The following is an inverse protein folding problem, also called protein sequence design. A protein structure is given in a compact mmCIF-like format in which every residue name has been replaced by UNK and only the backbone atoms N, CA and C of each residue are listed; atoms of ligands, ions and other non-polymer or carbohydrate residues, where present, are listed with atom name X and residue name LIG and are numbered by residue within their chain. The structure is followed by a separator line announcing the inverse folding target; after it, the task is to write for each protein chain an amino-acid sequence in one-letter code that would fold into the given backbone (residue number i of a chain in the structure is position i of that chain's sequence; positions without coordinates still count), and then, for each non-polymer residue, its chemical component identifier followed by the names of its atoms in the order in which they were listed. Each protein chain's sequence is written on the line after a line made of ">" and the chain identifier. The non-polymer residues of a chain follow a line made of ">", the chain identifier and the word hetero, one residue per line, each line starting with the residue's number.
data_IF_595400120057
#
_entry.id   IF_595400120057
#
_cell.length_a   1.000
_cell.length_b   1.000
_cell.length_c   1.000
_cell.angle_alpha   90.00
_cell.angle_beta   90.00
_cell.angle_gamma   90.00
#
_symmetry.space_group_name_H-M   'P 1'
#
loop_
_entity.id
_entity.type
_entity.pdbx_description
1 polymer ?
#
# COMPACT_ATOMS: atom_id res chain seq x y z
N UNK A 1 15.15 -14.52 -9.78
CA UNK A 1 14.71 -13.06 -10.22
C UNK A 1 16.25 -12.47 -10.08
N UNK A 2 16.40 -11.51 -10.73
CA UNK A 2 17.18 -10.26 -10.48
C UNK A 2 16.31 -9.09 -9.84
N UNK A 3 17.12 -8.40 -8.32
CA UNK A 3 16.09 -7.34 -7.93
C UNK A 3 17.64 -6.24 -7.72
N UNK A 4 16.87 -4.76 -8.40
CA UNK A 4 17.61 -3.92 -8.11
C UNK A 4 17.06 -2.63 -7.05
N UNK A 5 17.23 -2.43 -5.96
CA UNK A 5 16.68 -1.00 -5.22
C UNK A 5 16.43 0.09 -6.19
N UNK A 6 15.81 0.43 -6.16
CA UNK A 6 15.18 1.78 -6.89
C UNK A 6 14.71 2.54 -5.93
N UNK A 7 14.71 3.92 -6.36
CA UNK A 7 14.00 5.32 -5.91
C UNK A 7 13.48 5.80 -7.26
N UNK A 8 12.47 6.72 -6.70
CA UNK A 8 11.17 7.97 -7.72
C UNK A 8 10.23 8.88 -6.66
N UNK A 9 9.63 9.69 -7.57
CA UNK A 9 9.60 10.25 -6.60
C UNK A 9 8.03 10.58 -6.73
N UNK A 10 6.89 10.74 -5.71
CA UNK A 10 5.98 10.94 -5.79
C UNK A 10 5.74 12.42 -5.22
N UNK A 11 5.04 13.33 -5.95
CA UNK A 11 4.83 14.59 -5.84
C UNK A 11 6.04 15.55 -5.02
N UNK A 12 7.10 15.06 -5.10
CA UNK A 12 8.63 15.69 -4.73
C UNK A 12 9.01 14.99 -3.95
N UNK A 13 8.33 13.80 -3.09
CA UNK A 13 8.73 12.96 -1.91
C UNK A 13 9.52 11.79 -2.64
N UNK A 14 10.96 11.88 -2.10
CA UNK A 14 11.48 10.35 -3.18
C UNK A 14 10.90 8.85 -2.18
N UNK A 15 10.43 7.99 -2.70
CA UNK A 15 9.86 6.78 -2.27
C UNK A 15 11.16 5.85 -2.68
N UNK A 16 11.63 4.74 -1.81
CA UNK A 16 12.27 3.93 -1.96
C UNK A 16 10.87 2.47 -2.33
N UNK A 17 11.87 1.57 -3.50
CA UNK A 17 10.83 0.64 -3.95
C UNK A 17 12.18 -0.48 -4.29
N UNK A 18 11.88 -1.90 -4.70
CA UNK A 18 12.51 -3.41 -5.23
C UNK A 18 11.90 -3.24 -6.51
N UNK A 19 12.53 -3.21 -7.39
CA UNK A 19 12.33 -3.66 -8.98
C UNK A 19 12.75 -5.39 -9.18
N UNK A 20 11.51 -6.06 -9.13
CA UNK A 20 11.69 -7.19 -9.82
C UNK A 20 12.07 -7.74 -11.17
N UNK A 21 12.88 -8.48 -11.55
CA UNK A 21 12.60 -8.39 -12.84
C UNK A 21 12.78 -10.14 -13.16
N UNK A 22 12.10 -10.65 -14.70
CA UNK A 22 13.09 -12.26 -14.69
C UNK A 22 14.38 -12.55 -14.25
N UNK A 23 14.55 -13.19 -14.43
CA UNK A 23 16.68 -13.72 -15.24
C UNK A 23 16.59 -13.77 -16.53
N UNK A 24 15.59 -14.55 -17.64
CA UNK A 24 15.70 -14.16 -18.55
C UNK A 24 15.62 -12.78 -19.64
N UNK A 25 16.71 -12.44 -20.44
CA UNK A 25 16.20 -11.95 -21.12
C UNK A 25 15.88 -12.31 -22.40
N UNK A 26 14.06 -12.51 -22.51
CA UNK A 26 13.40 -12.77 -23.52
C UNK A 26 13.65 -12.06 -25.40
N UNK A 27 14.22 -11.06 -24.66
CA UNK A 27 14.16 -10.02 -26.42
C UNK A 27 13.40 -9.26 -25.87
N UNK A 28 12.28 -8.97 -25.50
CA UNK A 28 10.99 -8.40 -25.36
C UNK A 28 11.06 -7.64 -24.42
N UNK A 29 10.68 -6.50 -23.70
CA UNK A 29 9.83 -5.75 -22.78
C UNK A 29 9.18 -6.48 -22.17
N UNK A 30 9.05 -6.72 -20.79
CA UNK A 30 8.33 -7.17 -20.01
C UNK A 30 6.99 -6.40 -19.15
N UNK A 31 5.49 -7.04 -19.07
CA UNK A 31 5.03 -6.62 -18.24
C UNK A 31 5.13 -5.82 -17.63
N UNK A 32 4.35 -4.80 -17.28
CA UNK A 32 4.88 -4.03 -15.75
C UNK A 32 3.66 -4.40 -14.35
N UNK A 33 4.27 -4.80 -12.95
CA UNK A 33 2.99 -4.96 -12.14
C UNK A 33 3.91 -4.05 -11.11
N UNK A 34 3.13 -2.93 -10.73
CA UNK A 34 2.79 -2.20 -9.72
C UNK A 34 2.38 -2.48 -8.13
N UNK A 35 2.87 -3.31 -6.97
CA UNK A 35 2.62 -3.17 -6.37
C UNK A 35 2.10 -2.23 -5.03
N UNK A 36 1.61 -2.15 -4.61
CA UNK A 36 0.75 -1.47 -3.38
C UNK A 36 0.77 -1.98 -2.00
N UNK A 37 1.98 -2.02 -1.34
CA UNK A 37 1.12 -2.72 0.39
C UNK A 37 0.01 -2.60 0.87
N UNK A 38 -0.49 -3.67 1.69
CA UNK A 38 -1.44 -3.48 2.28
C UNK A 38 -1.82 -2.55 3.29
N UNK A 39 -2.13 -2.29 4.13
CA UNK A 39 -2.79 -1.98 5.98
C UNK A 39 -1.36 -2.32 6.28
N UNK A 40 -0.26 -1.39 6.98
CA UNK A 40 0.73 -1.52 7.49
C UNK A 40 1.76 -2.73 6.89
N UNK A 41 2.17 -2.36 5.59
CA UNK A 41 2.68 -3.46 5.06
C UNK A 41 3.67 -2.99 4.46
N UNK A 42 5.30 -3.28 4.44
CA UNK A 42 6.44 -3.11 3.87
C UNK A 42 6.45 -3.46 3.30
N UNK A 43 7.24 -2.81 1.49
CA UNK A 43 7.57 -3.90 0.75
C UNK A 43 8.64 -4.97 0.59
N UNK A 44 9.62 -5.01 1.76
CA UNK A 44 9.95 -6.00 2.11
C UNK A 44 9.33 -7.74 2.91
N UNK A 45 8.26 -7.28 2.55
CA UNK A 45 7.26 -8.55 3.63
C UNK A 45 7.51 -9.87 2.77
N UNK A 46 8.11 -11.21 3.47
CA UNK A 46 8.34 -11.87 2.90
C UNK A 46 7.27 -12.69 1.72
N UNK A 47 6.33 -12.40 2.06
CA UNK A 47 4.99 -13.05 1.08
C UNK A 47 5.02 -12.29 -0.23
N UNK A 48 5.40 -11.14 -0.53
CA UNK A 48 5.55 -9.98 -1.80
C UNK A 48 7.09 -10.56 -1.90
N UNK A 49 7.61 -10.93 -1.73
CA UNK A 49 8.93 -11.60 -2.51
C UNK A 49 8.52 -13.29 -3.09
N UNK A 50 7.82 -13.87 -1.84
CA UNK A 50 7.48 -14.87 -2.83
C UNK A 50 6.69 -15.65 -4.02
N UNK A 51 5.36 -14.21 -4.17
CA UNK A 51 4.78 -14.27 -4.88
C UNK A 51 5.74 -13.24 -6.51
N UNK A 52 6.41 -12.38 -5.60
CA UNK A 52 7.13 -11.84 -6.97
C UNK A 52 8.41 -13.24 -7.71
N UNK A 53 8.55 -14.07 -7.04
CA UNK A 53 9.32 -14.91 -7.77
C UNK A 53 8.77 -15.64 -8.64
N UNK A 54 7.16 -16.14 -8.26
CA UNK A 54 6.56 -17.00 -8.76
C UNK A 54 6.20 -15.58 -10.41
N UNK A 55 5.69 -14.40 -10.37
CA UNK A 55 5.26 -13.87 -11.29
C UNK A 55 6.74 -13.37 -12.14
N UNK A 56 7.89 -13.19 -11.49
CA UNK A 56 9.09 -13.10 -12.66
C UNK A 56 9.12 -14.47 -13.13
N UNK A 57 8.96 -15.61 -12.86
CA UNK A 57 8.99 -16.68 -13.60
C UNK A 57 8.42 -16.97 -14.57
N UNK A 58 6.80 -16.46 -14.78
CA UNK A 58 5.99 -16.20 -15.28
C UNK A 58 6.24 -15.00 -16.40
N UNK A 59 7.43 -14.45 -16.33
CA UNK A 59 7.82 -13.46 -17.08
C UNK A 59 7.19 -11.87 -16.75
N UNK A 60 6.65 -11.38 -15.55
CA UNK A 60 6.23 -10.44 -15.31
C UNK A 60 7.58 -9.49 -14.75
N UNK A 61 7.90 -7.79 -14.74
CA UNK A 61 8.48 -7.44 -13.81
C UNK A 61 7.14 -7.09 -12.72
N UNK A 62 8.21 -6.88 -11.50
CA UNK A 62 7.54 -6.20 -10.45
C UNK A 62 8.25 -5.43 -9.61
N UNK A 63 7.48 -4.16 -9.17
CA UNK A 63 8.03 -3.09 -8.47
C UNK A 63 6.83 -2.72 -7.05
N UNK A 64 7.94 -3.13 -6.05
CA UNK A 64 7.38 -3.08 -4.77
C UNK A 64 7.88 -2.03 -4.02
N UNK A 65 7.32 -1.39 -3.14
CA UNK A 65 7.91 -0.10 -2.60
C UNK A 65 7.08 0.38 -1.51
N UNK A 66 7.69 1.28 -0.93
CA UNK A 66 7.29 1.47 0.60
C UNK A 66 6.42 2.70 0.21
N UNK A 67 4.98 2.92 1.10
CA UNK A 67 4.04 4.49 0.42
C UNK A 67 5.21 5.61 1.33
N UNK A 68 4.68 7.13 0.93
CA UNK A 68 5.33 8.15 1.82
C UNK A 68 5.12 8.08 3.02
N UNK A 69 6.32 8.25 4.17
CA UNK A 69 5.95 8.19 5.53
C UNK A 69 6.02 6.91 6.02
N UNK A 70 6.44 6.06 5.43
CA UNK A 70 6.63 4.25 5.50
C UNK A 70 8.19 4.02 5.44
N UNK A 71 8.39 3.30 5.75
CA UNK A 71 9.74 2.28 5.60
C UNK A 71 10.65 3.08 5.55
N UNK A 72 11.15 2.63 4.48
CA UNK A 72 12.59 3.53 3.79
C UNK A 72 12.33 4.66 2.77
N UNK A 73 11.31 4.82 2.72
CA UNK A 73 10.28 6.35 1.81
C UNK A 73 10.47 7.25 2.94
N UNK A 74 10.87 8.52 1.83
CA UNK A 74 11.04 9.69 2.72
C UNK A 74 9.28 10.30 3.19
N UNK A 75 8.85 10.79 3.88
CA UNK A 75 8.09 11.78 4.27
C UNK A 75 7.80 11.94 5.63
N UNK A 76 7.39 13.60 5.94
CA UNK A 76 7.26 13.97 7.03
C UNK A 76 6.50 13.56 8.24
N UNK A 77 5.10 13.05 7.93
CA UNK A 77 4.33 12.26 8.54
C UNK A 77 3.89 10.63 8.65
N UNK A 78 4.86 10.37 9.33
CA UNK A 78 5.59 8.86 9.78
C UNK A 78 4.09 8.14 10.50
N UNK A 79 4.21 6.97 9.14
CA UNK A 79 2.87 5.76 9.89
C UNK A 79 1.52 6.14 9.25
N UNK A 80 1.23 6.98 8.69
CA UNK A 80 -0.15 7.66 8.32
C UNK A 80 -0.74 6.98 6.81
N UNK A 81 -1.69 6.55 7.72
CA UNK A 81 -2.38 6.01 6.57
C UNK A 81 -3.45 6.53 5.89
N UNK A 82 -2.50 6.98 4.32
CA UNK A 82 -3.74 8.10 3.70
C UNK A 82 -3.61 7.59 2.71
N UNK A 83 -5.19 7.15 1.84
CA UNK A 83 -5.65 6.30 0.92
C UNK A 83 -5.23 6.90 -0.48
N UNK A 84 -5.61 8.16 -0.48
CA UNK A 84 -5.54 9.48 -1.03
C UNK A 84 -4.03 9.34 -1.56
N UNK A 85 -2.72 9.64 -0.69
CA UNK A 85 -1.62 9.30 -1.25
C UNK A 85 -1.04 8.16 -1.51
N UNK A 86 -1.76 7.65 -0.82
CA UNK A 86 -0.97 5.95 -1.41
C UNK A 86 -1.66 5.51 -2.73
N UNK A 87 -2.65 5.90 -3.10
CA UNK A 87 -2.95 5.68 -4.72
C UNK A 87 -2.19 6.86 -5.62
N UNK A 88 -1.93 7.93 -5.14
CA UNK A 88 -0.93 9.12 -5.53
C UNK A 88 0.90 8.07 -6.09
N UNK A 89 1.15 7.86 -4.84
CA UNK A 89 2.37 6.82 -5.13
C UNK A 89 2.55 6.10 -5.68
N UNK A 90 1.36 5.18 -6.01
CA UNK A 90 1.04 3.97 -7.00
C UNK A 90 0.92 4.57 -8.18
N UNK A 91 0.23 5.67 -8.53
CA UNK A 91 0.21 5.94 -10.41
C UNK A 91 2.13 6.69 -10.29
N UNK A 92 2.56 7.29 -9.58
CA UNK A 92 3.72 7.37 -9.97
C UNK A 92 4.86 6.43 -10.00
N UNK A 93 4.33 5.09 -9.16
CA UNK A 93 5.06 3.97 -9.45
C UNK A 93 4.57 3.42 -10.49
N UNK A 94 3.87 3.71 -11.31
CA UNK A 94 3.30 3.12 -12.91
C UNK A 94 4.08 4.09 -13.69
N UNK A 95 4.48 5.57 -13.44
CA UNK A 95 5.04 6.62 -14.30
C UNK A 95 6.51 6.14 -14.29
N UNK A 96 6.96 5.62 -13.17
CA UNK A 96 8.47 5.27 -13.05
C UNK A 96 8.44 4.23 -13.97
N UNK A 97 8.05 2.76 -13.78
CA UNK A 97 7.92 2.00 -14.59
C UNK A 97 7.61 1.94 -16.31
N UNK A 98 6.80 3.22 -16.48
CA UNK A 98 7.05 3.70 -18.32
C UNK A 98 8.79 4.31 -18.31
N UNK A 99 9.31 5.08 -17.55
CA UNK A 99 10.61 5.22 -17.89
C UNK A 99 11.70 4.40 -18.22
N UNK A 100 11.24 2.76 -17.83
CA UNK A 100 12.54 1.79 -17.76
C UNK A 100 12.21 0.87 -19.18
N UNK A 101 13.37 1.00 -19.65
CA UNK A 101 13.48 0.30 -21.19
C UNK A 101 12.95 -1.31 -21.19
N UNK A 102 13.32 -2.01 -19.80
CA UNK A 102 13.13 -3.47 -19.53
C UNK A 102 11.47 -3.45 -19.36
N UNK A 103 10.63 -2.25 -19.51
CA UNK A 103 9.59 -2.73 -19.32
C UNK A 103 8.64 -2.35 -19.97
N UNK A 104 7.02 -2.80 -21.02
CA UNK A 104 6.36 -2.46 -21.79
C UNK A 104 5.41 -1.94 -21.20
N UNK A 105 5.15 -0.33 -21.55
CA UNK A 105 4.70 0.82 -21.35
C UNK A 105 2.92 0.39 -21.15
N UNK A 106 2.90 -0.06 -22.37
CA UNK A 106 1.50 -0.49 -22.37
C UNK A 106 0.96 -1.85 -22.33
N UNK A 107 2.13 -2.50 -21.37
CA UNK A 107 0.97 -3.56 -20.32
C UNK A 107 1.62 -3.29 -18.71
N UNK A 108 0.63 -2.63 -18.12
CA UNK A 108 1.09 -2.30 -17.01
C UNK A 108 -0.29 -2.78 -16.11
N UNK A 109 0.13 -3.28 -15.13
CA UNK A 109 -0.56 -3.99 -13.98
C UNK A 109 -0.98 -3.60 -12.50
N UNK A 110 -1.60 -3.07 -11.84
CA UNK A 110 -1.70 -2.85 -10.26
C UNK A 110 -2.36 -4.53 -9.62
N UNK A 111 -1.38 -4.70 -8.34
CA UNK A 111 -1.66 -5.68 -7.41
C UNK A 111 -1.51 -4.70 -6.19
N UNK A 112 -2.47 -5.35 -5.46
CA UNK A 112 -2.80 -4.73 -4.24
C UNK A 112 -3.32 -6.60 -3.40
N UNK A 113 -2.56 -6.39 -2.36
CA UNK A 113 -2.76 -7.12 -0.96
C UNK A 113 -3.38 -6.71 0.02
N UNK A 114 -4.08 -7.29 1.01
CA UNK A 114 -4.75 -7.13 1.62
C UNK A 114 -5.33 -5.58 1.85
N UNK A 115 -6.38 -4.93 3.14
CA UNK A 115 -7.71 -4.10 3.05
C UNK A 115 -7.22 -2.83 2.03
N UNK A 116 -6.02 -2.07 2.26
CA UNK A 116 -6.08 -1.04 1.66
C UNK A 116 -4.92 -1.02 0.55
N UNK A 117 -4.25 -2.33 0.73
CA UNK A 117 -3.24 -2.20 -0.90
C UNK A 117 -4.50 -2.75 -2.08
N UNK A 118 -5.62 -4.02 -1.97
CA UNK A 118 -6.32 -4.37 -2.34
C UNK A 118 -7.33 -2.98 -3.18
N UNK A 119 -7.64 -2.13 -2.28
CA UNK A 119 -8.49 -1.14 -2.17
C UNK A 119 -7.69 -0.06 -2.74
N UNK A 120 -6.78 0.11 -2.77
CA UNK A 120 -5.84 1.10 -4.04
C UNK A 120 -5.67 0.82 -5.66
N UNK A 121 -5.47 -1.05 -5.04
CA UNK A 121 -5.26 -1.28 -6.97
C UNK A 121 -6.31 -0.73 -7.63
N UNK A 122 -7.59 -1.03 -6.97
CA UNK A 122 -9.12 -1.49 -7.48
C UNK A 122 -8.76 0.30 -8.15
N UNK A 123 -8.59 1.28 -7.11
CA UNK A 123 -9.04 2.39 -7.66
C UNK A 123 -8.17 3.00 -8.05
N UNK A 124 -6.82 2.83 -8.32
CA UNK A 124 -5.98 3.53 -9.28
C UNK A 124 -6.35 2.84 -10.58
N UNK A 125 -6.39 1.45 -10.84
CA UNK A 125 -6.78 1.05 -11.74
C UNK A 125 -8.23 1.80 -12.79
N UNK A 126 -9.34 1.87 -11.97
CA UNK A 126 -10.37 2.60 -12.22
C UNK A 126 -10.07 4.38 -12.53
N UNK A 127 -9.38 4.74 -11.96
CA UNK A 127 -8.54 6.36 -12.41
C UNK A 127 -7.62 6.52 -13.37
N UNK A 128 -6.68 5.54 -13.58
CA UNK A 128 -5.25 5.71 -14.53
C UNK A 128 -5.71 4.73 -15.73
N UNK A 129 -5.94 5.08 -16.70
CA UNK A 129 -6.03 4.31 -18.16
C UNK A 129 -4.89 3.54 -18.56
N UNK A 130 -3.59 4.00 -18.04
CA UNK A 130 -2.53 3.11 -18.66
C UNK A 130 -2.32 1.37 -17.71
N UNK A 131 -3.50 1.49 -16.85
CA UNK A 131 -3.44 0.24 -15.88
C UNK A 131 -4.47 -0.92 -17.19
N UNK A 132 -4.02 -2.01 -17.77
CA UNK A 132 -4.32 -2.67 -18.12
C UNK A 132 -5.05 -4.23 -17.79
N UNK A 133 -4.61 -4.28 -16.62
CA UNK A 133 -5.29 -5.42 -15.36
C UNK A 133 -4.72 -5.42 -13.44
N UNK A 134 -5.80 -5.17 -13.28
CA UNK A 134 -5.64 -5.47 -12.02
C UNK A 134 -6.46 -6.52 -10.94
N UNK A 135 -5.19 -6.73 -10.15
CA UNK A 135 -5.13 -8.23 -9.04
C UNK A 135 -6.01 -7.51 -7.83
N UNK A 136 -6.74 -7.55 -7.40
CA UNK A 136 -6.92 -7.17 -5.61
C UNK A 136 -7.31 -8.16 -4.87
N UNK A 137 -6.45 -8.50 -3.72
CA UNK A 137 -6.50 -9.56 -3.15
C UNK A 137 -6.44 -9.06 -1.33
N UNK A 138 -8.12 -9.32 -1.15
CA UNK A 138 -8.56 -9.03 0.30
C UNK A 138 -8.72 -7.68 0.60
N UNK A 139 -9.16 -7.05 -0.93
CA UNK A 139 -9.61 -5.40 -0.81
C UNK A 139 -10.47 -5.02 -0.28
N UNK A 140 -10.30 -3.73 0.30
CA UNK A 140 -11.46 -3.39 1.39
C UNK A 140 -12.14 -2.26 0.57
N UNK A 141 -13.20 -2.24 0.01
CA UNK A 141 -14.46 -1.70 -0.67
C UNK A 141 -15.06 -0.14 -0.21
N UNK A 142 -15.10 -0.44 0.76
CA UNK A 142 -15.81 0.54 1.59
C UNK A 142 -14.86 0.48 2.73
N UNK A 143 -14.22 1.54 3.21
CA UNK A 143 -12.91 1.86 4.61
C UNK A 143 -14.43 1.58 5.94
N UNK A 144 -15.62 2.84 5.51
CA UNK A 144 -16.51 2.77 6.78
C UNK A 144 -17.18 0.99 6.62
N UNK A 145 -17.39 0.43 6.11
CA UNK A 145 -18.42 -0.56 6.35
C UNK A 145 -17.20 -1.48 6.73
N UNK A 146 -16.03 -1.78 6.16
CA UNK A 146 -14.81 -2.49 7.23
C UNK A 146 -15.01 -1.76 8.79
N UNK A 147 -14.51 -0.94 8.70
CA UNK A 147 -14.49 0.11 10.52
C UNK A 147 -16.02 -0.94 11.23
N UNK A 148 -17.10 -0.30 10.43
CA UNK A 148 -18.27 -0.63 11.34
C UNK A 148 -18.47 -2.27 11.29
N UNK A 149 -17.80 -3.42 10.56
CA UNK A 149 -17.99 -4.57 10.59
C UNK A 149 -17.41 -4.99 11.96
N UNK A 150 -15.98 -3.97 12.66
CA UNK A 150 -15.15 -4.69 13.12
C UNK A 150 -15.79 -3.88 14.77
N UNK A 151 -16.87 -3.58 14.80
CA UNK A 151 -17.41 -2.63 16.04
C UNK A 151 -18.68 -3.12 16.56
N UNK A 152 -18.92 -3.22 17.86
CA UNK A 152 -20.40 -3.44 18.31
C UNK A 152 -21.09 -2.33 17.82
N UNK A 153 -22.69 -2.38 17.56
CA UNK A 153 -23.63 -0.78 17.20
C UNK A 153 -23.08 0.26 17.69
N UNK A 154 -23.20 0.62 19.02
CA UNK A 154 -22.56 1.31 20.37
C UNK A 154 -21.30 1.80 20.06
N UNK A 155 -20.14 0.78 20.16
CA UNK A 155 -19.03 0.75 19.58
C UNK A 155 -18.66 1.99 18.17
N UNK A 156 -19.43 1.51 17.33
CA UNK A 156 -19.97 2.59 16.21
C UNK A 156 -20.21 3.96 16.46
N UNK A 157 -21.44 4.38 17.09
CA UNK A 157 -21.96 5.20 17.64
C UNK A 157 -20.78 6.29 18.02
N UNK A 158 -20.16 5.62 18.98
CA UNK A 158 -19.04 6.23 19.40
C UNK A 158 -18.01 6.80 19.13
N UNK A 159 -17.67 5.66 18.09
CA UNK A 159 -16.67 5.76 16.91
C UNK A 159 -16.75 7.44 16.11
N UNK A 160 -17.80 7.38 15.45
CA UNK A 160 -18.42 7.89 14.55
C UNK A 160 -18.49 9.37 15.44
N UNK A 161 -18.75 9.54 16.90
CA UNK A 161 -18.97 10.51 17.39
C UNK A 161 -17.50 11.25 17.76
N UNK A 162 -16.29 10.22 17.68
CA UNK A 162 -15.03 11.03 17.67
C UNK A 162 -14.43 11.12 16.99
N UNK A 163 -14.73 10.85 15.63
CA UNK A 163 -14.36 11.32 14.34
C UNK A 163 -14.98 13.09 13.60
N UNK A 164 -16.06 13.02 14.48
CA UNK A 164 -16.95 14.53 14.19
C UNK A 164 -16.75 15.57 15.26
N UNK A 165 -15.83 14.90 16.33
CA UNK A 165 -14.89 15.93 17.55
C UNK A 165 -13.63 15.66 17.15
N UNK A 166 -12.83 15.24 16.27
CA UNK A 166 -11.73 15.26 15.98
C UNK A 166 -11.85 16.63 14.49
N UNK A 167 -12.92 16.30 13.75
CA UNK A 167 -13.15 17.06 12.49
C UNK A 167 -13.27 18.58 12.94
N UNK A 168 -14.04 18.83 13.94
CA UNK A 168 -13.71 20.03 14.66
C UNK A 168 -12.83 20.53 14.97
N UNK A 169 -12.02 20.00 16.14
CA UNK A 169 -10.98 20.34 16.52
C UNK A 169 -9.82 20.25 15.67
N UNK A 170 -10.05 19.94 14.64
CA UNK A 170 -8.76 19.98 13.27
C UNK A 170 -9.54 21.54 12.83
N UNK A 171 -10.59 21.80 12.15
CA UNK A 171 -11.06 23.01 11.93
C UNK A 171 -10.92 24.28 13.17
N UNK A 172 -10.54 24.14 14.43
CA UNK A 172 -10.16 24.86 14.98
C UNK A 172 -9.05 25.09 15.32
N UNK A 173 -7.92 24.33 15.23
CA UNK A 173 -6.61 23.85 15.76
C UNK A 173 -5.45 24.05 14.74
N UNK A 174 -5.89 23.40 13.26
CA UNK A 174 -5.37 23.03 12.24
C UNK A 174 -4.47 21.23 12.44
N UNK A 175 -4.67 20.93 13.85
CA UNK A 175 -3.84 19.57 14.25
C UNK A 175 -4.80 18.55 14.49
N UNK A 176 -4.47 17.02 13.75
CA UNK A 176 -5.50 15.95 13.79
C UNK A 176 -5.20 15.12 15.08
N UNK A 177 -6.22 14.49 15.54
CA UNK A 177 -5.55 13.43 16.55
C UNK A 177 -4.84 12.55 16.08
N UNK A 178 -3.62 11.64 16.34
CA UNK A 178 -3.13 10.40 15.95
C UNK A 178 -3.35 9.55 17.30
N UNK A 179 -3.65 8.38 16.61
CA UNK A 179 -4.46 7.19 16.95
C UNK A 179 -3.48 5.95 16.43
N UNK A 180 -3.67 5.26 17.46
CA UNK A 180 -3.15 3.93 16.92
C UNK A 180 -3.77 3.05 15.77
N UNK A 181 -2.97 2.46 15.22
CA UNK A 181 -3.60 1.49 14.24
C UNK A 181 -4.20 0.09 15.17
N UNK A 182 -3.21 -0.20 16.20
CA UNK A 182 -3.54 -1.19 17.17
C UNK A 182 -4.51 -1.05 18.05
N UNK A 183 -3.80 -0.52 19.31
CA UNK A 183 -4.43 -0.15 20.50
C UNK A 183 -5.20 0.88 20.51
N UNK A 184 -6.85 0.54 20.77
CA UNK A 184 -8.10 1.61 21.39
C UNK A 184 -8.09 2.69 19.97
N UNK A 185 -7.28 2.33 18.80
CA UNK A 185 -7.56 3.07 17.88
C UNK A 185 -8.42 2.56 16.58
N UNK A 186 -7.77 2.45 15.39
CA UNK A 186 -8.57 2.41 14.31
C UNK A 186 -9.39 0.69 13.75
N UNK A 187 -8.12 -0.10 14.57
CA UNK A 187 -8.71 -1.56 14.59
C UNK A 187 -8.97 -1.97 15.75
N UNK A 188 -10.04 -2.06 16.14
CA UNK A 188 -10.72 -3.41 17.39
C UNK A 188 -9.85 -4.49 17.32
N UNK A 189 -8.93 -5.08 18.30
CA UNK A 189 -9.12 -6.08 18.66
C UNK A 189 -9.44 -6.88 19.24
N UNK A 190 -9.98 -7.72 18.29
CA UNK A 190 -10.53 -9.17 18.92
C UNK A 190 -9.37 -9.89 19.50
N UNK A 191 -10.08 -10.94 20.41
CA UNK A 191 -9.48 -12.12 21.15
C UNK A 191 -8.67 -13.10 20.01
N UNK A 192 -9.18 -13.12 18.86
CA UNK A 192 -8.26 -13.79 17.59
C UNK A 192 -7.65 -12.89 16.95
N UNK A 193 -7.90 -11.82 17.27
CA UNK A 193 -6.46 -10.68 16.24
C UNK A 193 -5.37 -10.38 17.42
N UNK A 194 -5.29 -10.70 18.42
CA UNK A 194 -4.40 -10.32 19.99
C UNK A 194 -3.68 -11.47 19.68
N UNK A 195 -4.10 -12.52 19.19
CA UNK A 195 -2.81 -13.63 18.98
C UNK A 195 -2.01 -13.38 17.23
N UNK A 196 -2.62 -12.78 16.45
CA UNK A 196 -1.96 -12.20 15.64
C UNK A 196 -0.79 -11.16 15.16
N UNK A 197 0.73 -11.76 15.86
CA UNK A 197 1.73 -11.25 15.77
C UNK A 197 2.00 -10.69 14.24
N UNK A 198 2.03 -9.42 14.57
CA UNK A 198 3.05 -9.23 13.18
C UNK A 198 4.52 -9.52 13.31
N UNK A 199 5.41 -9.91 12.72
CA UNK A 199 6.37 -10.74 12.82
C UNK A 199 7.46 -9.55 12.91
N UNK A 200 7.89 -9.61 14.03
CA UNK A 200 9.13 -8.95 14.67
C UNK A 200 9.70 -8.59 13.74
N UNK A 201 10.42 -9.23 12.89
CA UNK A 201 10.77 -7.83 11.36
C UNK A 201 10.27 -6.74 10.90
N UNK A 202 8.89 -6.99 10.85
CA UNK A 202 8.18 -6.05 10.31
C UNK A 202 7.77 -4.90 11.39
N UNK A 203 7.58 -5.78 12.54
CA UNK A 203 7.12 -4.62 13.81
C UNK A 203 8.01 -3.75 13.89
N UNK A 204 9.53 -3.94 13.77
CA UNK A 204 10.46 -3.25 14.31
C UNK A 204 10.37 -1.69 13.17
N UNK A 205 9.92 -2.10 12.02
CA UNK A 205 9.73 -1.21 11.03
C UNK A 205 8.65 -0.01 10.75
N UNK A 206 7.47 -0.29 11.79
CA UNK A 206 6.37 0.45 11.70
C UNK A 206 6.32 1.38 12.63
N UNK A 207 6.58 2.72 12.75
CA UNK A 207 6.58 3.95 13.94
C UNK A 207 5.31 3.56 14.56
N UNK A 208 5.30 3.64 15.82
CA UNK A 208 4.38 3.70 16.84
C UNK A 208 3.38 5.03 17.01
#
# INVERSE_FOLDING_TARGET
>A
MRTEKVNFYSEGIKLAGVLYLPDSDQGKPFPGIVQGPGFLGLKDAKHYIMMFDKLCAAGYACLCFDYRGWGDSEGNERGWVMPKWQAEDIRSALSYLETRPEIDADRLATYGSGGTGGGNAVYVAAIDPRVKCCVSYLGVSSGREWLHCMRREYEWVDYLKSIDDDRKQRALTGKAAIVSAREGGVMVQTPERQTTTIKKDVADKIPD
#
